data_IF_574742294384
#
_entry.id   IF_574742294384
#
_cell.length_a   1.000
_cell.length_b   1.000
_cell.length_c   1.000
_cell.angle_alpha   90.00
_cell.angle_beta   90.00
_cell.angle_gamma   90.00
#
_symmetry.space_group_name_H-M   'P 1'
#
loop_
_entity.id
_entity.type
_entity.pdbx_description
1 polymer ?
#
# COMPACT_ATOMS: atom_id res chain seq x y z
N UNK A 1 -7.83 -0.97 15.42
CA UNK A 1 -7.45 -0.24 14.33
C UNK A 1 -5.87 0.06 15.12
N UNK A 2 -4.67 -0.14 14.71
CA UNK A 2 -3.66 0.34 15.29
C UNK A 2 -2.87 1.66 14.99
N UNK A 3 -3.82 2.26 14.10
CA UNK A 3 -3.54 3.60 13.83
C UNK A 3 -4.70 4.58 14.02
N UNK A 4 -4.26 5.77 14.48
CA UNK A 4 -5.45 6.68 14.82
C UNK A 4 -6.26 7.27 13.80
N UNK A 5 -7.16 7.41 13.70
CA UNK A 5 -8.09 8.16 12.69
C UNK A 5 -7.83 8.59 12.18
N UNK A 6 -7.40 10.11 12.83
CA UNK A 6 -6.53 11.34 12.78
C UNK A 6 -5.67 11.69 12.00
N UNK A 7 -4.98 10.31 11.75
CA UNK A 7 -3.58 10.46 11.45
C UNK A 7 -3.30 9.70 10.15
N UNK A 8 -4.43 8.82 9.86
CA UNK A 8 -4.49 7.43 8.20
C UNK A 8 -5.67 8.66 7.65
N UNK A 9 -4.89 8.76 6.46
CA UNK A 9 -5.74 9.88 5.18
C UNK A 9 -6.25 8.59 4.26
N UNK A 10 -7.31 8.42 3.64
CA UNK A 10 -8.05 7.71 2.46
C UNK A 10 -8.56 8.37 1.50
N UNK A 11 -7.82 8.83 0.87
CA UNK A 11 -8.04 9.76 -0.40
C UNK A 11 -8.93 8.65 -1.97
N UNK A 12 -10.28 9.35 -1.89
CA UNK A 12 -10.78 8.15 -3.74
C UNK A 12 -10.74 8.94 -4.38
N UNK A 13 -10.59 7.92 -6.03
CA UNK A 13 -10.44 8.61 -6.88
C UNK A 13 -11.00 7.94 -7.88
N UNK A 14 -11.91 8.13 -9.12
CA UNK A 14 -11.87 7.47 -10.25
C UNK A 14 -12.01 7.78 -11.31
N UNK A 15 -11.78 7.33 -12.41
CA UNK A 15 -11.33 7.71 -13.78
C UNK A 15 -11.29 6.85 -14.86
N UNK A 16 -10.97 7.28 -16.03
CA UNK A 16 -10.96 6.01 -17.48
C UNK A 16 -9.57 5.79 -17.05
N UNK A 17 -9.35 4.53 -17.56
CA UNK A 17 -8.02 3.74 -17.33
C UNK A 17 -7.58 3.70 -18.72
N UNK A 18 -6.43 3.37 -19.04
CA UNK A 18 -5.58 2.91 -20.29
C UNK A 18 -6.44 2.28 -21.21
N UNK A 19 -7.36 1.31 -20.59
CA UNK A 19 -8.26 0.63 -21.45
C UNK A 19 -9.47 1.17 -21.77
N UNK A 20 -9.94 2.53 -21.38
CA UNK A 20 -10.87 2.86 -21.66
C UNK A 20 -12.04 2.64 -20.79
N UNK A 21 -11.91 2.18 -19.31
CA UNK A 21 -12.77 1.32 -18.40
C UNK A 21 -12.99 2.27 -17.80
N UNK A 22 -13.76 2.32 -16.93
CA UNK A 22 -13.39 3.13 -14.92
C UNK A 22 -12.84 2.29 -14.39
N UNK A 23 -12.04 3.23 -13.68
CA UNK A 23 -11.21 2.50 -12.56
C UNK A 23 -11.25 3.33 -11.17
N UNK A 24 -11.53 2.81 -10.25
CA UNK A 24 -11.52 3.18 -8.48
C UNK A 24 -10.02 2.94 -8.13
N UNK A 25 -9.82 4.32 -7.46
CA UNK A 25 -8.40 4.32 -6.80
C UNK A 25 -8.48 4.97 -5.60
N UNK A 26 -7.66 4.12 -4.38
CA UNK A 26 -7.71 4.39 -2.79
C UNK A 26 -6.24 5.14 -2.89
N UNK A 27 -5.91 6.07 -2.13
CA UNK A 27 -4.60 6.33 -2.00
C UNK A 27 -4.66 6.31 -0.54
N UNK A 28 -4.01 5.32 0.26
CA UNK A 28 -3.91 5.75 1.83
C UNK A 28 -2.48 5.97 2.33
N UNK A 29 -2.65 7.17 3.20
CA UNK A 29 -1.43 8.29 3.69
C UNK A 29 -1.70 8.06 5.19
N UNK A 30 -0.21 7.76 5.95
CA UNK A 30 0.00 7.81 7.17
C UNK A 30 0.88 8.79 7.66
N UNK A 31 1.03 9.63 8.87
CA UNK A 31 1.99 10.53 9.18
C UNK A 31 2.92 9.54 9.86
N UNK A 32 4.11 9.93 9.73
CA UNK A 32 5.22 8.90 9.77
C UNK A 32 5.10 8.61 11.33
N UNK A 33 4.59 9.58 12.13
CA UNK A 33 5.03 10.13 13.35
C UNK A 33 4.17 8.63 14.06
N UNK A 34 2.83 8.70 13.57
CA UNK A 34 2.01 7.47 14.08
C UNK A 34 2.19 6.41 13.79
N UNK A 35 3.53 5.52 12.83
CA UNK A 35 4.15 4.95 12.97
C UNK A 35 5.09 4.06 13.81
N UNK A 36 5.59 4.85 14.63
CA UNK A 36 6.09 4.82 15.79
C UNK A 36 6.37 3.80 16.72
N UNK A 37 4.88 3.83 17.33
CA UNK A 37 4.74 2.60 18.24
C UNK A 37 4.73 1.65 18.44
N UNK A 38 4.67 1.46 16.24
CA UNK A 38 4.22 0.02 15.50
C UNK A 38 5.97 -0.38 15.21
N UNK A 39 6.71 0.33 15.03
CA UNK A 39 7.86 0.23 15.00
C UNK A 39 8.30 0.02 13.24
N UNK A 40 7.22 0.54 12.70
CA UNK A 40 7.34 0.99 11.07
C UNK A 40 7.84 2.41 11.03
N UNK A 41 8.18 3.11 11.79
CA UNK A 41 8.75 4.39 11.08
C UNK A 41 10.10 4.45 10.44
N UNK A 42 10.16 4.77 9.07
CA UNK A 42 11.55 4.85 8.70
C UNK A 42 12.79 5.22 9.24
N UNK A 43 12.92 6.12 10.13
CA UNK A 43 13.90 6.08 11.03
C UNK A 43 14.04 4.55 11.79
N UNK A 44 12.82 4.05 12.22
CA UNK A 44 13.20 2.80 13.44
C UNK A 44 13.55 1.61 12.29
N UNK A 45 15.17 0.71 12.90
CA UNK A 45 15.54 -0.48 12.14
C UNK A 45 14.71 -1.38 12.26
N UNK A 46 13.38 -1.54 12.99
CA UNK A 46 12.32 -2.64 12.93
C UNK A 46 11.37 -2.23 11.35
N UNK A 47 11.56 -1.11 10.94
CA UNK A 47 11.02 -0.85 9.59
C UNK A 47 11.15 -1.55 8.71
N UNK A 48 12.80 -2.26 8.65
CA UNK A 48 13.13 -2.46 7.55
C UNK A 48 12.94 -4.03 7.35
N UNK A 49 12.41 -4.66 6.41
CA UNK A 49 12.50 -5.82 6.08
C UNK A 49 13.79 -6.56 6.40
N UNK A 50 14.03 -7.64 7.49
CA UNK A 50 15.20 -8.47 7.81
C UNK A 50 15.51 -9.64 7.15
N UNK A 51 14.21 -9.66 6.26
CA UNK A 51 13.99 -11.26 5.63
C UNK A 51 14.35 -11.19 4.18
N UNK A 52 14.99 -11.28 3.08
CA UNK A 52 15.17 -11.87 1.82
C UNK A 52 13.74 -11.35 0.58
N UNK A 53 13.92 -10.35 0.28
CA UNK A 53 12.13 -10.04 -0.57
C UNK A 53 12.15 -11.42 -1.43
N UNK A 54 10.70 -11.48 -1.36
CA UNK A 54 10.17 -12.75 -1.64
C UNK A 54 10.51 -12.91 -3.31
N UNK A 55 10.45 -14.23 -3.96
CA UNK A 55 11.12 -15.00 -5.41
C UNK A 55 10.07 -13.38 -6.39
N UNK A 56 10.54 -13.15 -7.44
CA UNK A 56 10.20 -12.25 -8.24
C UNK A 56 8.96 -12.25 -8.71
N UNK A 57 8.91 -14.10 -8.76
CA UNK A 57 7.55 -14.80 -9.49
C UNK A 57 6.56 -14.19 -8.90
N UNK A 58 5.94 -13.96 -6.99
CA UNK A 58 5.30 -14.15 -6.42
C UNK A 58 4.79 -12.55 -6.58
N UNK A 59 5.55 -11.41 -6.75
CA UNK A 59 5.27 -10.56 -7.30
C UNK A 59 4.38 -9.87 -8.68
N UNK A 60 5.19 -10.61 -9.22
CA UNK A 60 4.40 -10.75 -10.82
C UNK A 60 3.26 -11.31 -10.59
N UNK A 61 2.86 -12.45 -9.92
CA UNK A 61 1.93 -13.30 -9.97
C UNK A 61 0.60 -12.62 -9.15
N UNK A 62 0.83 -11.35 -8.21
CA UNK A 62 0.22 -10.81 -6.97
C UNK A 62 -0.58 -9.59 -8.42
N UNK A 63 0.86 -8.76 -9.11
CA UNK A 63 0.32 -8.21 -10.27
C UNK A 63 -0.67 -8.61 -11.26
N UNK A 64 -0.07 -10.04 -11.71
CA UNK A 64 -1.28 -10.70 -13.03
C UNK A 64 -2.57 -10.94 -12.91
N UNK A 65 -2.58 -11.02 -11.08
CA UNK A 65 -3.96 -11.10 -11.04
C UNK A 65 -4.66 -9.64 -10.42
N UNK A 66 -3.64 -8.69 -10.31
CA UNK A 66 -4.64 -7.52 -9.72
C UNK A 66 -4.75 -6.94 -11.18
N UNK A 67 -4.15 -6.64 -12.09
CA UNK A 67 -4.49 -7.42 -13.84
C UNK A 67 -5.97 -7.67 -14.98
N UNK A 68 -6.12 -8.52 -13.80
CA UNK A 68 -7.07 -9.68 -14.69
C UNK A 68 -8.63 -9.12 -14.34
N UNK A 69 -9.30 -8.91 -15.63
CA UNK A 69 -10.48 -8.16 -15.42
C UNK A 69 -11.68 -9.46 -14.24
N UNK A 70 -12.14 -8.49 -13.43
CA UNK A 70 -13.07 -9.57 -12.75
C UNK A 70 -14.16 -9.77 -13.68
#
# INVERSE_FOLDING_TARGET
MPIPAGELLCDLACGPGPDGRWHGWITVRVRASALRPLGLHPDQPTSRPTSPSPPGWWHAAAERAARRPR
#
